data_IF_981084808941
#
_entry.id   IF_981084808941
#
_cell.length_a   1.000
_cell.length_b   1.000
_cell.length_c   1.000
_cell.angle_alpha   90.00
_cell.angle_beta   90.00
_cell.angle_gamma   90.00
#
_symmetry.space_group_name_H-M   'P 1'
#
loop_
_entity.id
_entity.type
_entity.pdbx_description
1 polymer ?
#
# COMPACT_ATOMS: atom_id res chain seq x y z
N UNK A 1 40.72 11.12 -13.34
CA UNK A 1 39.66 11.81 -12.99
C UNK A 1 38.22 11.03 -12.87
N UNK A 2 38.10 10.53 -12.11
CA UNK A 2 36.51 9.96 -11.66
C UNK A 2 36.52 9.43 -10.02
N UNK A 3 35.34 10.66 -9.58
CA UNK A 3 34.81 10.57 -8.05
C UNK A 3 33.47 10.64 -8.13
N UNK A 4 32.89 10.97 -9.13
CA UNK A 4 31.51 10.92 -9.30
C UNK A 4 30.76 10.12 -8.97
N UNK A 5 30.84 8.71 -8.95
CA UNK A 5 30.08 7.57 -9.38
C UNK A 5 29.29 7.07 -8.03
N UNK A 6 30.05 7.91 -7.02
CA UNK A 6 29.93 7.36 -5.33
C UNK A 6 28.78 7.12 -4.50
N UNK A 7 27.90 8.67 -5.35
CA UNK A 7 26.77 8.70 -4.94
C UNK A 7 25.29 8.32 -4.77
N UNK A 8 25.37 7.96 -5.87
CA UNK A 8 23.82 6.80 -6.18
C UNK A 8 24.45 5.30 -5.55
N UNK A 9 25.31 4.98 -5.77
CA UNK A 9 25.91 3.61 -5.09
C UNK A 9 25.95 3.81 -3.37
N UNK A 10 26.20 4.62 -2.98
CA UNK A 10 25.88 4.56 -1.32
C UNK A 10 24.68 4.80 -0.72
N UNK A 11 23.99 5.71 -1.36
CA UNK A 11 22.43 6.04 -1.15
C UNK A 11 21.95 4.62 -1.71
N UNK A 12 22.03 4.13 -2.52
CA UNK A 12 21.12 2.91 -3.27
C UNK A 12 21.82 1.60 -1.89
N UNK A 13 22.66 1.48 -1.53
CA UNK A 13 23.39 0.70 -0.14
C UNK A 13 22.25 1.00 1.23
N UNK A 14 22.83 2.40 1.51
CA UNK A 14 21.62 2.86 2.85
C UNK A 14 20.41 2.78 2.65
N UNK A 15 19.53 2.74 1.63
CA UNK A 15 18.22 2.34 0.79
C UNK A 15 17.71 1.16 1.41
N UNK A 16 18.85 -0.12 0.57
CA UNK A 16 18.66 -1.48 0.94
C UNK A 16 18.47 -2.05 1.79
N UNK A 17 20.01 -1.11 3.10
CA UNK A 17 19.54 -1.78 3.94
C UNK A 17 18.60 -1.58 5.05
N UNK A 18 18.21 -0.33 5.01
CA UNK A 18 17.07 0.07 5.62
C UNK A 18 15.54 -0.64 5.36
N UNK A 19 15.61 -0.97 4.10
CA UNK A 19 14.29 -1.78 3.30
C UNK A 19 14.59 -2.96 3.93
N UNK A 20 15.92 -3.77 4.35
CA UNK A 20 15.89 -5.21 4.69
C UNK A 20 15.47 -4.70 5.85
N UNK A 21 16.19 -4.12 6.47
CA UNK A 21 16.49 -3.75 7.96
C UNK A 21 14.65 -3.88 8.81
N UNK A 22 13.84 -3.26 7.87
CA UNK A 22 12.09 -3.26 8.04
C UNK A 22 11.71 -4.39 7.67
N UNK A 23 12.29 -5.45 7.02
CA UNK A 23 12.03 -6.86 6.63
C UNK A 23 10.92 -6.46 4.94
N UNK A 24 11.40 -5.41 4.64
CA UNK A 24 10.70 -5.55 3.14
C UNK A 24 11.04 -7.13 2.34
N UNK A 25 10.25 -7.16 2.09
CA UNK A 25 10.15 -8.58 1.11
C UNK A 25 10.05 -8.31 -0.67
N UNK A 26 9.30 -6.98 -0.92
CA UNK A 26 9.01 -6.72 -1.71
C UNK A 26 9.39 -5.07 -2.40
N UNK A 27 9.43 -4.79 -3.02
CA UNK A 27 9.92 -2.87 -3.79
C UNK A 27 8.93 -3.40 -4.79
N UNK A 28 7.94 -2.21 -4.92
CA UNK A 28 7.44 -2.03 -6.32
C UNK A 28 7.47 -0.37 -6.62
N UNK A 29 7.97 -0.29 -7.50
CA UNK A 29 8.57 1.51 -8.51
C UNK A 29 7.81 1.66 -9.60
N UNK A 30 7.05 2.40 -9.04
CA UNK A 30 6.54 3.39 -10.41
C UNK A 30 7.14 3.66 -11.61
N UNK A 31 7.39 3.42 -12.66
CA UNK A 31 7.84 3.73 -14.08
C UNK A 31 8.15 5.56 -14.47
N UNK A 32 7.07 6.16 -14.45
CA UNK A 32 6.72 7.10 -15.35
C UNK A 32 7.04 8.00 -14.62
N UNK A 33 7.98 9.48 -14.80
CA UNK A 33 8.44 10.15 -13.47
C UNK A 33 9.27 9.68 -12.48
N UNK A 34 9.04 8.27 -12.33
CA UNK A 34 9.70 7.94 -10.46
C UNK A 34 10.92 7.13 -11.86
N UNK A 35 11.04 5.71 -12.34
CA UNK A 35 11.99 5.09 -12.46
C UNK A 35 12.50 5.66 -13.89
N UNK A 36 11.93 6.25 -14.48
CA UNK A 36 12.75 7.42 -15.89
C UNK A 36 12.01 8.67 -15.04
N UNK A 37 13.18 9.97 -15.90
CA UNK A 37 12.75 10.97 -15.60
C UNK A 37 11.74 11.64 -16.10
N UNK A 38 10.85 10.99 -17.56
CA UNK A 38 10.01 11.48 -18.50
C UNK A 38 8.38 10.84 -17.74
N UNK A 39 7.88 11.44 -18.15
CA UNK A 39 6.19 10.93 -18.12
C UNK A 39 6.06 10.53 -19.26
N UNK A 40 6.12 9.19 -19.68
CA UNK A 40 5.54 8.65 -21.65
C UNK A 40 3.54 8.86 -21.60
N UNK A 41 3.30 9.36 -20.40
CA UNK A 41 1.69 9.10 -20.52
C UNK A 41 0.89 7.73 -21.67
N UNK A 42 1.93 6.99 -21.34
CA UNK A 42 1.31 5.46 -21.93
C UNK A 42 1.57 4.92 -23.05
N UNK A 43 2.32 6.11 -23.91
CA UNK A 43 1.75 6.07 -25.27
C UNK A 43 3.57 6.58 -25.79
N UNK A 44 4.45 5.70 -25.23
CA UNK A 44 6.18 6.53 -25.90
C UNK A 44 5.99 5.93 -27.37
N UNK A 45 6.51 6.69 -28.16
CA UNK A 45 6.42 6.09 -29.41
C UNK A 45 7.81 6.31 -29.60
N UNK A 46 8.93 6.40 -29.44
CA UNK A 46 10.37 6.31 -29.85
C UNK A 46 10.70 5.04 -29.30
N UNK A 47 11.90 4.45 -29.77
CA UNK A 47 12.75 3.53 -29.19
C UNK A 47 12.79 3.18 -27.48
N UNK A 48 12.56 1.47 -27.30
CA UNK A 48 13.49 1.41 -25.82
C UNK A 48 14.52 1.90 -25.37
N UNK A 49 15.53 1.92 -26.61
CA UNK A 49 17.06 2.24 -26.47
C UNK A 49 17.19 4.21 -25.85
N UNK A 50 16.54 4.87 -26.49
CA UNK A 50 15.85 6.17 -26.47
C UNK A 50 15.31 6.06 -24.92
N UNK A 51 14.33 5.53 -24.58
CA UNK A 51 13.24 5.64 -23.53
C UNK A 51 14.90 5.55 -22.38
N UNK A 52 15.37 4.43 -22.38
CA UNK A 52 16.58 3.89 -21.51
C UNK A 52 17.82 5.46 -21.27
N UNK A 53 17.38 6.46 -22.08
CA UNK A 53 18.46 7.56 -22.18
C UNK A 53 17.94 8.29 -20.83
N UNK A 54 16.75 8.15 -20.41
CA UNK A 54 15.83 8.87 -19.42
C UNK A 54 15.84 7.70 -18.01
N UNK A 55 16.58 6.91 -18.08
CA UNK A 55 16.64 6.18 -16.72
C UNK A 55 17.11 6.47 -15.64
N UNK A 56 16.76 6.91 -14.47
CA UNK A 56 17.69 7.68 -13.22
C UNK A 56 18.52 6.47 -12.57
N UNK A 57 19.58 7.34 -12.54
CA UNK A 57 20.99 6.35 -11.94
C UNK A 57 20.57 6.25 -10.65
N UNK A 58 20.01 6.27 -9.63
CA UNK A 58 19.84 5.42 -8.23
C UNK A 58 19.26 4.48 -8.77
N UNK A 59 17.92 4.37 -9.27
CA UNK A 59 17.33 3.04 -9.47
C UNK A 59 18.35 1.76 -10.40
N UNK A 60 19.40 2.41 -11.25
CA UNK A 60 20.48 1.60 -11.79
C UNK A 60 21.13 0.72 -10.90
N UNK A 61 21.65 1.61 -9.96
CA UNK A 61 22.37 1.27 -8.50
C UNK A 61 21.50 0.42 -7.45
N UNK A 62 19.67 0.78 -7.21
CA UNK A 62 19.47 0.15 -6.52
C UNK A 62 18.53 -1.36 -6.92
N UNK A 63 18.33 -1.85 -8.03
CA UNK A 63 17.66 -2.85 -8.59
C UNK A 63 18.80 -3.98 -8.29
N UNK A 64 19.81 -3.89 -8.42
CA UNK A 64 21.11 -4.92 -8.19
C UNK A 64 21.48 -5.42 -6.72
N UNK A 65 21.52 -4.22 -6.12
CA UNK A 65 20.98 -4.49 -4.53
C UNK A 65 20.14 -4.90 -4.05
N UNK A 66 18.80 -4.87 -4.11
CA UNK A 66 17.78 -5.10 -3.57
C UNK A 66 17.42 -6.43 -3.72
N UNK A 67 17.90 -7.15 -5.35
CA UNK A 67 18.07 -8.10 -5.88
C UNK A 67 19.28 -9.22 -4.69
N UNK A 68 20.00 -8.71 -5.11
CA UNK A 68 21.05 -9.60 -4.32
C UNK A 68 20.61 -9.68 -2.57
N UNK A 69 20.02 -8.80 -1.93
CA UNK A 69 19.38 -8.32 -0.66
C UNK A 69 18.01 -9.30 -0.22
N UNK A 70 18.25 -10.42 -1.43
CA UNK A 70 17.25 -11.20 -1.13
C UNK A 70 15.51 -10.15 -1.28
N UNK A 71 15.46 -9.48 -2.07
CA UNK A 71 14.16 -8.86 -2.29
C UNK A 71 13.76 -8.71 -3.36
N UNK A 72 12.64 -9.02 -3.64
CA UNK A 72 11.65 -9.04 -4.90
C UNK A 72 11.54 -7.21 -5.35
N UNK A 73 11.75 -7.36 -6.36
CA UNK A 73 11.43 -5.78 -7.03
C UNK A 73 10.15 -6.10 -8.15
N UNK A 74 9.35 -5.02 -8.53
CA UNK A 74 8.41 -5.12 -8.92
C UNK A 74 8.56 -3.51 -9.93
N UNK A 75 8.31 -3.41 -11.19
CA UNK A 75 8.10 -2.18 -11.89
C UNK A 75 6.62 -2.66 -11.82
N UNK A 76 5.62 -1.57 -11.27
CA UNK A 76 4.44 -1.27 -11.03
C UNK A 76 4.02 0.23 -11.83
N UNK A 77 2.76 0.10 -13.30
CA UNK A 77 2.46 1.18 -13.80
C UNK A 77 1.12 1.12 -14.12
N UNK A 78 0.87 2.45 -14.88
CA UNK A 78 -0.63 2.87 -15.72
C UNK A 78 -0.26 2.39 -17.12
N UNK A 79 1.05 2.48 -17.54
CA UNK A 79 1.64 2.37 -19.07
C UNK A 79 1.17 0.58 -19.38
N UNK A 80 0.05 0.61 -20.56
CA UNK A 80 -0.22 -0.30 -21.29
C UNK A 80 0.69 -0.59 -22.41
N UNK A 81 2.58 -0.43 -22.04
CA UNK A 81 3.37 -0.68 -22.95
C UNK A 81 4.57 -1.61 -22.32
N UNK A 82 3.83 -2.85 -21.73
CA UNK A 82 4.70 -3.63 -20.83
C UNK A 82 5.35 -4.34 -22.00
N UNK A 83 5.52 -4.78 -22.92
CA UNK A 83 6.54 -5.30 -23.66
C UNK A 83 7.86 -3.83 -24.42
N UNK A 84 7.45 -2.60 -24.20
CA UNK A 84 9.32 -1.53 -24.34
C UNK A 84 9.31 -1.59 -22.87
N UNK A 85 8.90 -1.66 -21.49
CA UNK A 85 9.12 -1.23 -20.41
C UNK A 85 10.05 -2.55 -20.28
N UNK A 86 9.38 -3.99 -20.45
CA UNK A 86 10.81 -4.91 -20.30
C UNK A 86 12.16 -4.27 -20.85
N UNK A 87 11.71 -4.26 -22.33
CA UNK A 87 13.15 -4.34 -23.22
C UNK A 87 14.01 -3.32 -22.88
N UNK A 88 13.38 -1.47 -21.92
CA UNK A 88 14.20 -1.00 -21.19
C UNK A 88 14.55 -1.91 -20.19
N UNK A 89 14.36 -2.25 -19.49
CA UNK A 89 14.81 -2.80 -18.14
C UNK A 89 15.58 -3.72 -18.36
N UNK A 90 15.62 -4.54 -19.83
CA UNK A 90 16.55 -5.62 -20.23
C UNK A 90 17.89 -4.79 -20.74
N UNK A 91 17.98 -3.67 -21.49
CA UNK A 91 18.79 -3.00 -21.56
C UNK A 91 19.87 -2.01 -20.19
N UNK A 92 18.82 -1.89 -19.61
CA UNK A 92 19.37 -1.81 -18.04
C UNK A 92 20.19 -2.53 -16.82
N UNK A 93 20.09 -3.70 -17.49
CA UNK A 93 20.42 -4.56 -16.28
C UNK A 93 20.86 -6.13 -16.87
N UNK A 94 21.74 -6.67 -16.40
CA UNK A 94 22.15 -8.48 -16.85
C UNK A 94 20.91 -9.29 -17.07
N UNK A 95 20.98 -10.00 -17.84
CA UNK A 95 19.23 -10.49 -18.29
C UNK A 95 19.15 -11.28 -16.66
N UNK A 96 20.09 -11.77 -15.74
CA UNK A 96 19.58 -12.83 -14.34
C UNK A 96 18.92 -11.75 -13.41
N UNK A 97 19.19 -10.35 -13.55
CA UNK A 97 18.19 -9.52 -12.85
C UNK A 97 17.45 -9.07 -13.61
N UNK A 98 17.54 -8.68 -14.93
CA UNK A 98 16.21 -8.04 -16.04
C UNK A 98 15.20 -9.17 -15.74
N UNK A 99 15.64 -10.82 -15.85
CA UNK A 99 14.27 -11.91 -15.79
C UNK A 99 13.55 -11.81 -14.27
N UNK A 100 14.41 -11.38 -13.08
CA UNK A 100 13.65 -11.27 -11.84
C UNK A 100 13.03 -10.00 -11.56
N UNK A 101 12.88 -8.74 -11.90
CA UNK A 101 11.86 -7.61 -12.09
C UNK A 101 10.50 -7.91 -12.79
N UNK A 102 9.62 -8.43 -11.65
CA UNK A 102 8.31 -8.62 -12.04
C UNK A 102 7.25 -7.09 -12.57
N UNK A 103 7.26 -6.93 -13.67
CA UNK A 103 5.90 -5.98 -14.41
C UNK A 103 4.99 -6.17 -14.09
N UNK A 104 3.78 -5.40 -13.87
CA UNK A 104 3.07 -4.83 -14.12
C UNK A 104 2.67 -4.01 -14.60
N UNK A 105 2.04 -3.67 -15.76
CA UNK A 105 1.19 -2.83 -16.60
C UNK A 105 0.18 -2.71 -16.86
N UNK A 106 -0.79 -1.81 -17.13
CA UNK A 106 -2.17 -1.77 -17.48
C UNK A 106 -2.61 -2.57 -18.80
N UNK A 107 -1.64 -4.33 -19.13
CA UNK A 107 -1.62 -5.07 -19.94
C UNK A 107 -2.98 -5.99 -19.73
N UNK A 108 -3.28 -7.07 -20.51
CA UNK A 108 -4.57 -8.03 -20.03
C UNK A 108 -3.58 -9.15 -19.66
N UNK A 109 -2.03 -8.99 -19.70
CA UNK A 109 -1.08 -10.20 -19.32
C UNK A 109 -1.12 -10.84 -17.60
N UNK A 110 -2.47 -10.16 -16.87
CA UNK A 110 -2.63 -10.44 -15.58
C UNK A 110 -3.84 -10.12 -15.19
N UNK A 111 -4.76 -10.67 -14.72
CA UNK A 111 -5.89 -10.15 -13.72
C UNK A 111 -5.95 -10.90 -12.03
N UNK A 112 -6.60 -9.95 -11.17
CA UNK A 112 -6.36 -9.29 -10.03
C UNK A 112 -8.19 -10.36 -9.82
N UNK A 113 -8.16 -11.29 -8.66
CA UNK A 113 -9.78 -11.58 -8.41
C UNK A 113 -9.66 -11.35 -6.42
N UNK A 114 -10.85 -11.20 -6.45
CA UNK A 114 -10.62 -10.73 -5.12
C UNK A 114 -10.51 -11.83 -4.27
N UNK A 115 -10.51 -13.09 -3.93
CA UNK A 115 -9.79 -14.62 -4.04
C UNK A 115 -8.17 -13.99 -3.60
N UNK A 116 -7.42 -13.40 -4.68
CA UNK A 116 -6.17 -12.87 -4.33
C UNK A 116 -5.62 -11.66 -3.42
N UNK A 117 -6.82 -11.14 -2.94
CA UNK A 117 -6.37 -9.83 -1.82
C UNK A 117 -6.51 -10.23 -0.80
N UNK A 118 -6.93 -11.81 -0.03
CA UNK A 118 -7.02 -11.95 1.53
C UNK A 118 -5.67 -11.60 2.01
N UNK A 119 -4.32 -12.03 1.37
CA UNK A 119 -3.15 -11.46 2.09
C UNK A 119 -3.24 -10.30 2.54
N UNK A 120 -3.69 -9.71 1.85
CA UNK A 120 -3.59 -8.27 1.32
C UNK A 120 -4.17 -7.49 2.71
N UNK A 121 -4.74 -7.57 3.83
CA UNK A 121 -5.55 -6.80 4.83
C UNK A 121 -4.52 -5.63 5.68
N UNK A 122 -5.41 -4.63 6.14
CA UNK A 122 -6.54 -4.52 5.74
C UNK A 122 -6.65 -3.83 4.75
N UNK A 123 -7.33 -4.27 3.95
CA UNK A 123 -8.24 -3.56 3.04
C UNK A 123 -9.37 -2.24 3.33
N UNK A 124 -9.65 -2.71 4.05
CA UNK A 124 -11.40 -2.64 4.95
C UNK A 124 -11.68 -1.04 5.01
N UNK A 125 -10.42 -0.16 5.27
CA UNK A 125 -10.90 1.83 5.08
C UNK A 125 -11.19 1.64 3.52
N UNK A 126 -11.12 1.01 2.31
CA UNK A 126 -11.42 1.30 1.24
C UNK A 126 -12.68 0.44 0.79
N UNK A 127 -13.33 0.18 1.48
CA UNK A 127 -14.15 -1.21 1.29
C UNK A 127 -14.23 -1.85 -0.42
N UNK A 128 -12.73 -1.90 -1.11
CA UNK A 128 -12.23 -2.56 -2.00
C UNK A 128 -12.13 -1.37 -3.34
N UNK A 129 -12.84 -0.14 -2.45
CA UNK A 129 -12.59 0.90 -3.88
C UNK A 129 -11.54 1.06 -4.30
N UNK A 130 -10.64 0.46 -3.97
CA UNK A 130 -9.25 0.92 -4.54
C UNK A 130 -8.46 -0.40 -5.34
N UNK A 131 -9.41 -1.08 -5.59
CA UNK A 131 -8.85 -2.40 -6.38
C UNK A 131 -9.27 -2.47 -7.50
N UNK A 132 -9.61 -1.14 -8.28
CA UNK A 132 -9.93 -0.98 -9.45
C UNK A 132 -8.50 -0.14 -10.48
N UNK A 133 -8.11 -1.18 -11.27
CA UNK A 133 -7.11 -0.27 -12.22
C UNK A 133 -6.69 0.90 -12.61
N UNK A 134 -7.58 1.94 -12.01
CA UNK A 134 -7.24 3.70 -11.51
C UNK A 134 -6.67 3.45 -10.90
N UNK A 135 -5.81 2.48 -9.63
CA UNK A 135 -5.37 3.04 -8.91
C UNK A 135 -3.93 1.59 -8.61
N UNK A 136 -3.13 2.10 -8.16
CA UNK A 136 -1.63 1.10 -7.93
C UNK A 136 -1.73 0.06 -7.20
N UNK A 137 -2.66 -0.07 -6.60
CA UNK A 137 -2.82 -1.12 -5.20
C UNK A 137 -3.06 -2.56 -5.81
N UNK A 138 -4.02 -2.68 -7.20
CA UNK A 138 -4.34 -4.22 -7.55
C UNK A 138 -2.67 -4.61 -8.48
N UNK A 139 -1.63 -3.65 -9.38
CA UNK A 139 -0.44 -3.76 -9.68
C UNK A 139 0.02 -3.94 -8.84
N UNK A 140 0.42 -3.38 -7.31
CA UNK A 140 1.03 -4.22 -6.44
C UNK A 140 0.83 -5.71 -5.43
N UNK A 141 -0.84 -5.66 -5.54
CA UNK A 141 -1.41 -6.84 -5.16
C UNK A 141 -1.04 -8.23 -5.86
N UNK A 142 -0.96 -8.31 -7.57
CA UNK A 142 -0.25 -8.61 -8.17
C UNK A 142 0.65 -8.96 -8.14
N UNK A 143 1.65 -8.35 -8.25
CA UNK A 143 2.81 -8.06 -7.91
C UNK A 143 3.78 -9.36 -7.08
N UNK A 144 2.98 -8.32 -5.74
CA UNK A 144 3.05 -9.70 -4.34
C UNK A 144 2.79 -10.88 -4.11
N UNK A 145 1.59 -11.50 -4.97
CA UNK A 145 0.91 -13.12 -5.28
C UNK A 145 2.41 -13.65 -6.39
N UNK A 146 2.51 -13.03 -6.99
CA UNK A 146 4.31 -13.52 -7.98
C UNK A 146 5.23 -14.04 -7.25
N UNK A 147 5.62 -12.71 -6.52
CA UNK A 147 7.20 -12.47 -5.67
C UNK A 147 6.30 -13.90 -4.39
N UNK A 148 5.26 -14.24 -4.20
CA UNK A 148 4.87 -15.00 -3.01
C UNK A 148 5.25 -16.50 -3.48
N UNK A 149 4.51 -16.73 -4.62
CA UNK A 149 4.63 -17.88 -5.99
C UNK A 149 5.75 -18.65 -5.81
N UNK A 150 7.05 -17.41 -6.39
CA UNK A 150 8.42 -17.62 -6.79
C UNK A 150 9.34 -17.96 -5.33
N UNK A 151 8.63 -17.83 -4.53
CA UNK A 151 9.88 -17.73 -2.84
C UNK A 151 8.77 -19.06 -2.38
N UNK A 152 7.66 -19.45 -2.40
CA UNK A 152 7.15 -20.09 -1.18
C UNK A 152 6.90 -19.47 0.16
N UNK A 153 6.63 -18.25 0.50
CA UNK A 153 6.66 -17.58 1.20
C UNK A 153 5.37 -16.72 1.01
N UNK A 154 4.74 -15.85 1.59
CA UNK A 154 3.51 -14.97 1.53
C UNK A 154 4.04 -13.52 2.01
N UNK A 155 3.94 -12.83 1.08
CA UNK A 155 4.18 -11.38 0.91
C UNK A 155 2.68 -10.76 1.30
N UNK A 156 2.79 -9.86 2.30
CA UNK A 156 1.65 -8.76 2.39
C UNK A 156 2.19 -7.27 2.82
N UNK A 157 0.77 -6.77 2.64
CA UNK A 157 1.17 -5.36 2.92
C UNK A 157 2.60 -4.78 4.02
N UNK A 158 2.82 -5.08 5.02
CA UNK A 158 3.46 -5.04 5.87
C UNK A 158 4.36 -5.33 5.39
N UNK A 159 5.10 -6.30 4.04
CA UNK A 159 6.66 -6.50 4.11
C UNK A 159 6.55 -5.90 2.60
N UNK A 160 5.64 -5.16 1.93
CA UNK A 160 5.81 -4.29 0.53
C UNK A 160 6.07 -3.10 0.90
N UNK A 161 6.61 -2.04 0.01
CA UNK A 161 7.03 -0.65 -0.52
C UNK A 161 6.79 -0.43 -1.41
N UNK A 162 6.00 0.99 -1.68
CA UNK A 162 5.78 1.65 -3.01
C UNK A 162 6.69 2.52 -2.83
N UNK A 163 7.54 3.36 -4.24
CA UNK A 163 8.19 4.08 -4.59
C UNK A 163 6.74 4.79 -5.71
N UNK A 164 6.61 6.20 -5.60
CA UNK A 164 5.55 6.33 -6.50
C UNK A 164 5.64 8.12 -6.57
N UNK A 165 5.57 8.51 -7.57
CA UNK A 165 5.74 10.13 -7.25
C UNK A 165 4.57 10.99 -7.38
N UNK A 166 3.26 9.80 -7.72
CA UNK A 166 1.85 10.38 -7.24
C UNK A 166 1.45 10.41 -5.69
N UNK A 167 1.12 11.61 -5.14
CA UNK A 167 1.13 11.32 -3.53
C UNK A 167 -0.15 10.54 -3.46
N UNK A 168 -1.26 10.94 -4.76
CA UNK A 168 -2.08 9.84 -4.40
C UNK A 168 -2.48 8.17 -4.51
N UNK A 169 -1.38 7.65 -4.94
CA UNK A 169 -0.87 6.13 -4.89
C UNK A 169 -0.02 6.00 -3.74
N UNK A 170 0.67 6.57 -3.75
CA UNK A 170 1.58 7.09 -1.98
C UNK A 170 0.32 6.68 -0.86
N UNK A 171 -0.52 7.51 -1.05
CA UNK A 171 -1.22 7.64 0.09
C UNK A 171 -2.26 6.26 0.33
N UNK A 172 -2.76 6.10 -0.76
CA UNK A 172 -3.67 4.88 -1.15
C UNK A 172 -3.02 3.64 -0.46
N UNK A 173 -1.40 3.70 -1.25
CA UNK A 173 -0.77 2.31 -0.40
C UNK A 173 -0.48 2.66 0.66
N UNK A 174 -0.58 3.57 1.61
CA UNK A 174 -0.09 3.67 3.44
C UNK A 174 -1.29 3.35 4.05
N UNK A 175 -2.78 3.88 2.87
CA UNK A 175 -4.01 3.76 3.93
C UNK A 175 -4.55 2.23 3.55
N UNK A 176 -3.74 1.24 2.92
CA UNK A 176 -3.75 0.26 2.68
C UNK A 176 -2.75 -0.85 3.33
N UNK A 177 -1.96 -0.14 4.36
CA UNK A 177 -0.87 -0.67 5.16
C UNK A 177 0.13 -0.86 4.42
N UNK A 178 0.56 -0.76 3.49
CA UNK A 178 1.70 -0.53 2.86
C UNK A 178 2.41 0.34 2.47
N UNK A 179 3.74 0.20 2.93
CA UNK A 179 4.94 1.45 2.87
C UNK A 179 4.94 2.01 1.77
N UNK A 180 4.62 3.03 1.92
CA UNK A 180 4.43 4.29 0.78
C UNK A 180 5.45 5.20 0.99
N UNK A 181 6.70 5.48 0.01
CA UNK A 181 7.35 6.27 -0.27
C UNK A 181 7.42 7.03 -1.50
N UNK A 182 7.28 8.81 -1.09
CA UNK A 182 6.76 9.35 -2.07
C UNK A 182 8.22 10.42 -2.56
N UNK A 183 8.28 10.11 -4.02
CA UNK A 183 9.50 10.22 -4.89
C UNK A 183 9.06 11.86 -5.61
N UNK A 184 9.70 13.00 -5.02
CA UNK A 184 9.30 13.99 -6.01
C UNK A 184 10.48 14.31 -7.53
N UNK A 185 10.13 14.73 -8.57
CA UNK A 185 10.64 14.19 -9.53
C UNK A 185 11.16 15.75 -9.75
N UNK A 186 10.96 16.58 -9.22
CA UNK A 186 10.83 18.01 -9.68
C UNK A 186 12.40 18.38 -8.44
N UNK A 187 12.02 17.78 -7.20
CA UNK A 187 12.89 18.09 -5.76
C UNK A 187 14.52 18.36 -6.85
N UNK A 188 15.40 19.41 -7.03
CA UNK A 188 16.60 19.30 -7.30
C UNK A 188 16.78 19.30 -8.97
N UNK A 189 15.81 20.22 -9.74
CA UNK A 189 15.49 20.85 -11.10
C UNK A 189 15.94 22.25 -10.32
N UNK A 190 17.17 22.61 -9.74
CA UNK A 190 17.30 23.96 -9.45
C UNK A 190 17.88 24.39 -10.92
N UNK A 191 17.55 25.40 -11.01
CA UNK A 191 18.08 26.15 -12.66
C UNK A 191 19.40 26.52 -12.93
N UNK A 192 19.67 26.59 -14.15
CA UNK A 192 21.06 26.01 -14.32
C UNK A 192 22.69 26.21 -13.96
N UNK A 193 23.03 26.87 -13.04
CA UNK A 193 23.76 27.28 -12.35
C UNK A 193 24.91 26.63 -11.38
N UNK A 194 24.01 25.21 -10.91
CA UNK A 194 24.91 24.73 -9.90
C UNK A 194 24.53 22.93 -10.08
N UNK A 195 24.32 22.55 -11.32
CA UNK A 195 24.34 21.34 -11.35
C UNK A 195 25.25 20.38 -11.60
N UNK A 196 27.08 20.84 -11.31
CA UNK A 196 27.74 19.59 -11.52
C UNK A 196 29.01 18.89 -10.08
N UNK A 197 27.99 19.00 -8.81
CA UNK A 197 28.93 18.38 -8.46
C UNK A 197 27.56 17.82 -6.79
N UNK A 198 26.36 18.41 -6.74
CA UNK A 198 25.32 18.00 -5.91
C UNK A 198 24.30 16.49 -5.98
N UNK A 199 24.77 15.41 -5.24
CA UNK A 199 23.19 14.57 -4.90
C UNK A 199 21.99 15.60 -5.32
N UNK A 200 21.22 14.66 -5.93
CA UNK A 200 19.95 15.70 -6.39
C UNK A 200 19.27 15.87 -5.20
N UNK A 201 18.40 16.73 -4.64
CA UNK A 201 17.86 17.18 -3.52
C UNK A 201 16.18 15.84 -3.27
N UNK A 202 16.00 15.52 -4.86
CA UNK A 202 14.86 14.27 -4.26
C UNK A 202 15.29 13.13 -3.82
N UNK A 203 16.62 12.78 -3.64
CA UNK A 203 17.29 11.64 -3.13
C UNK A 203 17.56 12.01 -1.37
N UNK A 204 17.73 13.40 -1.13
CA UNK A 204 17.79 13.30 -0.01
C UNK A 204 16.16 13.55 1.36
N UNK A 205 15.02 14.13 0.33
CA UNK A 205 13.69 13.52 0.29
C UNK A 205 13.45 12.26 0.99
N UNK A 206 13.65 11.46 -0.03
CA UNK A 206 13.53 10.36 -0.19
C UNK A 206 14.58 9.09 0.81
N UNK A 207 15.37 9.54 1.29
CA UNK A 207 16.32 9.20 2.43
C UNK A 207 16.11 9.83 3.90
N UNK A 208 14.99 11.18 3.93
CA UNK A 208 14.56 11.16 4.94
C UNK A 208 13.33 10.74 5.43
N UNK A 209 12.28 10.19 4.11
CA UNK A 209 11.68 9.34 4.45
C UNK A 209 11.98 7.91 4.98
N UNK A 210 12.61 7.36 4.28
CA UNK A 210 13.21 6.20 4.84
C UNK A 210 13.34 6.23 6.75
N UNK A 211 14.24 7.44 6.52
CA UNK A 211 15.45 7.45 7.86
C UNK A 211 14.28 7.50 9.26
N UNK A 212 13.19 8.27 8.51
CA UNK A 212 12.40 8.26 9.34
C UNK A 212 11.10 7.51 9.64
N UNK A 213 10.98 6.63 8.71
CA UNK A 213 10.56 5.25 8.96
C UNK A 213 11.23 4.09 9.65
N UNK A 214 12.50 4.26 9.20
CA UNK A 214 13.49 3.59 10.45
C UNK A 214 13.38 3.56 12.04
N UNK A 215 13.22 5.13 12.49
CA UNK A 215 12.94 5.53 13.66
C UNK A 215 11.37 5.05 14.03
N UNK A 216 10.73 4.75 13.14
CA UNK A 216 8.88 4.31 14.10
C UNK A 216 9.26 3.30 14.09
N UNK A 217 10.18 1.92 13.80
CA UNK A 217 10.40 0.81 14.35
C UNK A 217 10.69 0.99 15.51
N UNK A 218 9.68 0.62 16.54
CA UNK A 218 10.23 0.06 17.89
C UNK A 218 11.12 -0.86 18.37
N UNK A 219 12.32 -0.54 18.53
CA UNK A 219 13.35 -1.42 19.09
C UNK A 219 12.54 -2.50 19.86
N UNK A 220 12.25 -3.62 18.99
CA UNK A 220 12.17 -5.10 19.34
C UNK A 220 12.85 -5.45 20.26
N UNK A 221 12.00 -5.38 21.59
CA UNK A 221 12.56 -5.20 22.91
C UNK A 221 13.37 -6.87 22.85
N UNK A 222 14.94 -6.82 22.50
CA UNK A 222 15.59 -8.12 22.88
C UNK A 222 15.51 -8.57 24.25
N UNK A 223 14.51 -9.22 24.07
CA UNK A 223 14.14 -10.12 25.50
C UNK A 223 15.50 -11.06 25.32
N UNK A 224 16.25 -11.18 26.46
CA UNK A 224 17.59 -12.48 26.58
C UNK A 224 16.89 -13.18 26.52
N UNK A 225 16.48 -14.50 25.54
CA UNK A 225 16.23 -15.34 26.96
C UNK A 225 17.14 -15.78 27.46
N UNK A 226 16.48 -16.08 28.87
CA UNK A 226 17.77 -16.44 30.10
C UNK A 226 17.74 -17.61 29.86
N UNK A 227 19.44 -18.33 30.14
CA UNK A 227 20.17 -19.34 29.75
C UNK A 227 19.12 -20.56 30.63
N UNK A 228 19.08 -21.82 29.64
CA UNK A 228 18.46 -23.01 30.10
C UNK A 228 19.68 -23.36 30.79
N UNK A 229 19.54 -23.68 31.82
CA UNK A 229 20.20 -24.82 32.68
C UNK A 229 19.84 -26.08 32.54
N UNK A 230 20.43 -27.39 32.47
CA UNK A 230 20.57 -28.48 32.17
C UNK A 230 20.14 -29.25 33.57
N UNK A 231 19.28 -30.37 33.06
CA UNK A 231 18.43 -31.77 33.92
C UNK A 231 18.01 -32.05 35.10
N UNK A 232 17.20 -33.04 35.27
CA UNK A 232 16.12 -34.05 34.46
C UNK A 232 15.39 -34.55 35.72
N UNK A 233 14.48 -35.51 34.49
CA UNK A 233 13.27 -36.48 35.48
C UNK A 233 12.28 -36.14 35.87
N UNK A 234 10.97 -37.17 35.83
CA UNK A 234 9.60 -37.15 35.44
C UNK A 234 8.62 -37.32 36.64
N UNK A 235 7.51 -36.61 36.07
CA UNK A 235 6.04 -37.71 36.73
C UNK A 235 5.73 -36.62 37.86
N UNK A 236 4.31 -36.31 37.11
CA UNK A 236 3.05 -36.40 38.37
C UNK A 236 2.07 -36.07 37.50
N UNK A 237 1.08 -36.46 36.96
CA UNK A 237 -0.32 -35.57 36.36
C UNK A 237 -1.12 -35.66 37.90
N UNK A 238 -1.96 -34.65 37.78
CA UNK A 238 -3.13 -33.97 38.28
C UNK A 238 -4.12 -33.68 37.25
N UNK A 239 -4.96 -34.75 37.40
CA UNK A 239 -6.31 -34.57 37.06
C UNK A 239 -7.41 -32.87 37.00
N UNK A 240 -8.20 -33.38 35.92
CA UNK A 240 -9.12 -32.10 35.51
C UNK A 240 -10.22 -32.58 36.11
N UNK A 241 -10.88 -31.29 37.12
CA UNK A 241 -12.37 -32.01 37.48
C UNK A 241 -12.85 -31.59 36.37
N UNK A 242 -14.12 -32.66 35.54
CA UNK A 242 -15.19 -32.48 35.19
C UNK A 242 -16.72 -31.88 35.29
N UNK A 243 -16.83 -30.77 34.46
CA UNK A 243 -18.49 -29.69 34.23
C UNK A 243 -19.16 -30.72 34.04
N UNK A 244 -20.29 -31.26 34.33
CA UNK A 244 -21.18 -30.89 33.86
C UNK A 244 -22.08 -30.63 33.30
N UNK A 245 -23.12 -30.94 32.59
CA UNK A 245 -23.96 -30.04 31.26
C UNK A 245 -25.29 -29.60 31.78
N UNK A 246 -25.85 -28.76 31.80
CA UNK A 246 -27.21 -28.09 32.14
C UNK A 246 -27.67 -27.82 30.92
N UNK A 247 -28.88 -28.50 30.61
CA UNK A 247 -29.62 -28.28 29.67
C UNK A 247 -31.27 -27.30 29.78
N UNK A 248 -31.90 -26.99 29.02
CA UNK A 248 -32.16 -25.41 28.80
C UNK A 248 -33.85 -25.43 29.71
N UNK A 249 -33.91 -24.27 30.12
CA UNK A 249 -35.31 -23.51 30.15
C UNK A 249 -35.87 -22.69 29.27
N UNK A 250 -36.86 -22.71 28.09
CA UNK A 250 -37.41 -21.73 27.45
C UNK A 250 -38.72 -21.00 28.69
N UNK A 251 -38.39 -19.66 28.21
CA UNK A 251 -39.89 -19.00 27.76
C UNK A 251 -39.65 -17.22 27.38
N UNK A 252 -40.56 -17.51 26.26
CA UNK A 252 -41.38 -16.10 26.05
C UNK A 252 -41.28 -14.95 26.82
N UNK A 253 -40.65 -14.11 26.03
CA UNK A 253 -41.53 -12.84 25.85
C UNK A 253 -41.60 -12.54 24.32
N UNK A 254 -42.67 -12.11 23.70
CA UNK A 254 -43.17 -11.35 22.51
C UNK A 254 -43.47 -10.17 22.36
N UNK A 255 -42.87 -8.82 22.46
CA UNK A 255 -43.28 -7.32 22.18
C UNK A 255 -43.50 -6.94 21.08
N UNK A 256 -44.63 -7.04 20.66
CA UNK A 256 -44.94 -6.17 19.02
C UNK A 256 -45.14 -4.47 19.35
N UNK A 257 -44.79 -3.81 19.02
CA UNK A 257 -44.70 -2.50 18.77
C UNK A 257 -44.39 -1.88 17.75
N UNK A 258 -45.80 -1.85 16.38
CA UNK A 258 -45.85 -0.71 15.48
C UNK A 258 -47.20 0.17 15.59
N UNK A 259 -47.39 1.25 14.58
CA UNK A 259 -46.90 1.87 13.83
C UNK A 259 -47.09 3.57 14.46
N UNK A 260 -46.65 3.83 13.01
CA UNK A 260 -46.97 5.66 12.55
C UNK A 260 -46.72 7.02 13.14
N UNK A 261 -45.36 7.49 12.18
CA UNK A 261 -45.72 8.82 12.50
C UNK A 261 -45.13 9.26 11.32
N UNK A 262 -46.14 10.13 10.31
CA UNK A 262 -45.92 10.24 9.24
C UNK A 262 -45.22 12.04 9.42
N UNK A 263 -44.34 12.83 8.41
CA UNK A 263 -44.49 14.04 8.71
C UNK A 263 -43.86 14.68 7.06
N UNK A 264 -45.07 15.00 6.70
CA UNK A 264 -45.78 15.79 5.35
C UNK A 264 -44.92 16.91 5.46
N UNK A 265 -44.15 17.32 4.94
CA UNK A 265 -43.84 18.45 3.56
C UNK A 265 -44.19 20.23 4.41
N UNK A 266 -43.22 20.67 4.05
CA UNK A 266 -43.52 22.27 3.33
C UNK A 266 -42.32 22.71 2.88
N UNK A 267 -41.76 23.05 1.75
CA UNK A 267 -41.87 23.84 0.57
C UNK A 267 -41.20 25.68 0.38
N UNK A 268 -40.38 25.82 -0.56
CA UNK A 268 -40.14 27.30 -0.79
C UNK A 268 -39.13 27.83 0.33
N UNK A 269 -37.94 28.10 -0.47
CA UNK A 269 -37.86 29.45 -1.61
C UNK A 269 -37.68 30.95 -1.43
N UNK A 270 -36.62 31.23 -1.31
CA UNK A 270 -36.83 32.65 -1.91
C UNK A 270 -34.79 32.97 -1.29
N UNK A 271 -34.13 33.54 -2.22
CA UNK A 271 -33.68 34.32 -3.21
C UNK A 271 -33.87 35.76 -2.03
N UNK A 272 -32.64 36.53 -2.00
CA UNK A 272 -32.28 37.89 -2.22
C UNK A 272 -30.87 38.24 -1.70
N UNK A 273 -29.91 38.51 -2.18
CA UNK A 273 -28.96 38.84 -1.69
C UNK A 273 -28.73 40.81 -1.94
N UNK A 274 -28.08 41.49 -1.05
CA UNK A 274 -27.28 42.72 -1.26
C UNK A 274 -27.38 43.26 -0.25
N UNK A 275 -26.45 44.46 -0.20
CA UNK A 275 -25.89 45.81 0.18
C UNK A 275 -25.20 46.16 1.86
N UNK A 276 -24.52 46.45 2.58
CA UNK A 276 -23.47 47.10 1.31
C UNK A 276 -22.47 47.98 2.27
N UNK A 277 -21.71 48.70 2.43
CA UNK A 277 -20.48 49.25 2.98
C UNK A 277 -20.94 50.01 4.46
N UNK A 278 -19.32 49.54 5.35
CA UNK A 278 -18.38 50.20 5.44
C UNK A 278 -18.58 51.56 6.04
N UNK A 279 -17.50 51.92 6.68
CA UNK A 279 -17.00 53.26 7.66
C UNK A 279 -17.40 53.83 8.83
N UNK A 280 -17.08 54.45 10.09
CA UNK A 280 -15.85 54.74 10.43
C UNK A 280 -15.94 56.26 12.04
N UNK A 281 -14.93 55.83 12.57
CA UNK A 281 -14.28 56.75 13.48
C UNK A 281 -15.67 57.05 14.85
N UNK A 282 -14.77 57.28 15.94
CA UNK A 282 -13.72 57.90 17.15
C UNK A 282 -14.91 58.55 18.34
N UNK A 283 -14.22 58.45 19.16
CA UNK A 283 -14.36 59.46 20.42
C UNK A 283 -15.59 59.37 21.51
N UNK A 284 -15.49 58.80 22.62
CA UNK A 284 -14.57 59.29 23.41
C UNK A 284 -14.86 59.99 25.08
N UNK A 285 -14.23 59.34 26.09
CA UNK A 285 -14.92 59.94 27.36
C UNK A 285 -15.23 59.43 28.98
N UNK A 286 -14.61 59.05 29.84
CA UNK A 286 -14.88 59.37 31.25
C UNK A 286 -15.72 58.08 31.74
N UNK A 287 -14.91 57.74 32.85
CA UNK A 287 -15.39 57.30 33.95
C UNK A 287 -16.48 57.25 34.68
N UNK A 288 -16.48 56.60 35.15
CA UNK A 288 -16.92 56.24 36.74
C UNK A 288 -16.65 54.91 37.25
N UNK A 289 -15.91 55.30 38.85
CA UNK A 289 -15.52 53.99 39.45
C UNK A 289 -17.05 52.78 40.06
N UNK A 290 -17.18 51.51 40.08
CA UNK A 290 -17.66 50.65 41.15
C UNK A 290 -17.02 49.21 41.25
N UNK A 291 -16.62 49.20 42.22
CA UNK A 291 -17.10 48.21 43.13
C UNK A 291 -16.38 46.58 42.49
N UNK A 292 -15.78 46.01 43.61
CA UNK A 292 -14.19 44.75 43.35
C UNK A 292 -15.66 43.57 43.50
N UNK A 293 -15.71 42.56 42.31
CA UNK A 293 -16.27 40.91 42.98
C UNK A 293 -15.20 40.58 42.19
N UNK A 294 -14.31 40.18 43.09
CA UNK A 294 -13.07 39.07 42.86
C UNK A 294 -13.56 37.89 42.39
N UNK A 295 -14.24 37.00 41.55
CA UNK A 295 -14.47 35.47 40.98
C UNK A 295 -13.14 35.16 40.57
N UNK A 296 -12.82 34.68 40.98
CA UNK A 296 -11.53 33.47 40.98
C UNK A 296 -11.87 32.71 39.33
N UNK A 297 -11.59 33.51 38.15
CA UNK A 297 -11.25 33.02 37.09
C UNK A 297 -9.86 31.87 37.14
N UNK A 298 -10.33 30.43 37.25
CA UNK A 298 -8.98 29.22 37.29
C UNK A 298 -8.22 29.96 35.78
N UNK A 299 -7.03 29.73 36.41
CA UNK A 299 -5.90 29.83 35.21
C UNK A 299 -5.82 29.47 33.34
N UNK A 300 -5.64 30.27 33.31
CA UNK A 300 -5.79 29.82 31.06
C UNK A 300 -5.12 28.15 31.08
N UNK A 301 -6.04 27.58 30.90
CA UNK A 301 -5.65 26.30 30.70
C UNK A 301 -4.72 26.30 29.40
N UNK A 302 -3.33 25.97 29.74
CA UNK A 302 -2.35 25.66 28.16
C UNK A 302 -3.03 24.97 26.96
N UNK A 303 -3.60 25.82 26.01
CA UNK A 303 -3.79 25.02 24.83
C UNK A 303 -3.05 24.33 24.57
N UNK A 304 -2.48 22.95 25.11
CA UNK A 304 -1.75 22.14 24.28
C UNK A 304 -2.19 21.80 23.14
N UNK A 305 -1.55 22.51 21.74
CA UNK A 305 -2.10 22.56 20.35
C UNK A 305 -1.52 20.78 20.10
N UNK A 306 -2.03 20.10 20.54
CA UNK A 306 -1.27 18.65 20.45
C UNK A 306 -1.71 18.90 18.71
N UNK A 307 -0.38 18.90 17.71
CA UNK A 307 -0.19 18.92 16.50
C UNK A 307 0.07 17.26 16.31
N UNK A 308 0.06 16.15 16.99
CA UNK A 308 -0.66 15.37 16.54
C UNK A 308 -1.43 14.72 15.70
N UNK A 309 -1.80 14.46 14.57
CA UNK A 309 -2.58 14.31 13.92
C UNK A 309 -2.63 12.93 14.42
N UNK A 310 -3.32 12.52 15.27
CA UNK A 310 -4.11 10.94 15.79
C UNK A 310 -5.60 11.32 14.74
N UNK A 311 -5.33 10.58 13.77
CA UNK A 311 -6.69 11.15 12.59
C UNK A 311 -7.88 10.78 13.57
N UNK A 312 -8.75 12.00 13.49
CA UNK A 312 -10.41 12.00 14.40
C UNK A 312 -10.72 11.00 15.14
N UNK A 313 -10.72 10.72 16.53
CA UNK A 313 -11.80 9.60 16.86
C UNK A 313 -13.02 9.32 16.50
N UNK A 314 -13.09 8.26 15.41
CA UNK A 314 -14.10 7.82 14.74
C UNK A 314 -15.49 7.61 15.57
N UNK A 315 -16.77 8.23 14.94
CA UNK A 315 -17.85 8.46 15.17
C UNK A 315 -18.17 7.27 16.16
N UNK A 316 -18.77 7.15 17.34
CA UNK A 316 -19.70 5.89 18.11
C UNK A 316 -20.58 5.38 17.03
N UNK A 317 -21.42 6.35 15.82
CA UNK A 317 -21.92 5.59 14.60
C UNK A 317 -21.37 5.06 13.22
N UNK A 318 -19.85 5.62 13.08
CA UNK A 318 -19.33 4.72 12.27
C UNK A 318 -18.71 3.29 12.66
N UNK A 319 -18.56 3.16 14.12
CA UNK A 319 -18.14 2.07 14.84
C UNK A 319 -19.34 0.77 14.50
N UNK A 320 -20.20 1.45 14.69
CA UNK A 320 -21.65 1.08 14.83
C UNK A 320 -21.85 0.27 13.33
N UNK A 321 -21.66 1.20 12.46
CA UNK A 321 -21.78 0.64 11.01
C UNK A 321 -20.99 -0.11 9.78
N UNK A 322 -19.63 -0.10 10.80
CA UNK A 322 -18.38 -1.14 10.58
C UNK A 322 -18.69 -2.38 10.96
N UNK A 323 -19.56 -2.90 12.20
CA UNK A 323 -19.78 -3.86 12.90
C UNK A 323 -21.06 -4.66 11.77
N UNK A 324 -21.84 -3.92 11.69
CA UNK A 324 -23.01 -4.50 10.89
C UNK A 324 -22.77 -4.71 9.46
N UNK A 325 -21.71 -4.55 9.09
CA UNK A 325 -20.97 -4.52 8.23
C UNK A 325 -20.53 -5.67 7.61
N UNK A 326 -19.48 -5.91 8.89
CA UNK A 326 -18.95 -7.39 9.10
C UNK A 326 -19.75 -8.50 9.54
N UNK A 327 -20.92 -8.50 10.20
CA UNK A 327 -21.95 -9.31 10.70
C UNK A 327 -22.65 -9.61 9.32
N UNK A 328 -22.98 -8.58 8.49
CA UNK A 328 -23.69 -9.04 6.49
C UNK A 328 -22.66 -9.45 5.87
N UNK A 329 -21.91 -9.45 6.21
CA UNK A 329 -20.30 -10.37 5.09
C UNK A 329 -20.22 -11.73 5.84
N UNK A 330 -19.86 -12.01 7.27
CA UNK A 330 -20.00 -13.19 7.81
C UNK A 330 -21.45 -13.98 7.71
N UNK A 331 -22.43 -13.70 7.11
CA UNK A 331 -23.75 -14.13 7.04
C UNK A 331 -23.67 -14.58 5.55
N UNK A 332 -22.96 -13.50 4.60
CA UNK A 332 -23.01 -14.40 3.32
C UNK A 332 -21.69 -15.38 2.86
N UNK A 333 -21.15 -15.41 4.20
CA UNK A 333 -20.00 -16.55 3.68
C UNK A 333 -20.73 -18.02 4.09
N UNK A 334 -21.67 -17.61 5.34
CA UNK A 334 -22.35 -19.32 5.57
C UNK A 334 -23.35 -19.76 4.64
N UNK A 335 -24.16 -18.61 4.05
CA UNK A 335 -25.44 -19.11 3.38
C UNK A 335 -24.81 -19.71 2.16
N UNK A 336 -23.08 -19.52 1.80
CA UNK A 336 -23.00 -20.24 0.45
C UNK A 336 -22.51 -21.23 0.62
N UNK A 337 -21.91 -22.23 1.85
CA UNK A 337 -21.58 -23.56 2.12
C UNK A 337 -22.42 -24.71 1.93
N UNK A 338 -23.79 -24.48 2.54
CA UNK A 338 -24.75 -25.56 2.77
C UNK A 338 -25.69 -25.74 1.55
N UNK A 339 -25.13 -25.99 0.12
CA UNK A 339 -25.85 -26.37 -0.75
C UNK A 339 -25.03 -26.94 -1.92
N UNK A 340 -24.07 -27.40 -1.76
CA UNK A 340 -23.30 -28.79 -2.42
C UNK A 340 -22.92 -29.98 -1.48
N UNK A 341 -23.95 -30.91 -1.77
CA UNK A 341 -23.83 -32.15 -1.27
C UNK A 341 -24.60 -33.20 -2.30
N UNK A 342 -24.44 -33.58 -3.24
CA UNK A 342 -24.99 -34.40 -4.23
C UNK A 342 -23.77 -34.92 -5.42
N UNK A 343 -23.64 -36.00 -5.41
CA UNK A 343 -22.66 -36.90 -6.30
C UNK A 343 -22.46 -36.45 -7.50
N UNK A 344 -21.06 -37.14 -7.49
CA UNK A 344 -20.55 -38.33 -8.38
C UNK A 344 -19.66 -38.52 -8.59
N UNK A 345 -19.52 -40.30 -8.42
CA UNK A 345 -18.50 -41.34 -8.95
C UNK A 345 -18.38 -41.60 -10.24
N UNK A 346 -17.66 -41.56 -10.91
CA UNK A 346 -17.04 -42.52 -11.72
C UNK A 346 -16.16 -42.23 -12.68
N UNK A 347 -15.10 -43.08 -13.19
CA UNK A 347 -14.36 -43.81 -14.50
C UNK A 347 -13.35 -42.74 -14.83
N UNK A 348 -11.95 -43.37 -15.06
CA UNK A 348 -11.07 -42.91 -15.92
C UNK A 348 -11.25 -43.40 -17.13
N UNK A 349 -10.41 -42.34 -18.19
CA UNK A 349 -10.05 -42.72 -19.18
C UNK A 349 -8.83 -41.54 -20.06
N UNK A 350 -7.54 -41.59 -20.08
CA UNK A 350 -6.92 -41.37 -21.08
C UNK A 350 -7.10 -41.42 -22.31
N UNK A 351 -6.36 -40.78 -23.62
CA UNK A 351 -5.45 -40.07 -23.67
C UNK A 351 -5.89 -38.92 -25.27
N UNK A 352 -4.70 -38.26 -24.74
CA UNK A 352 -4.53 -37.27 -26.15
C UNK A 352 -2.90 -36.84 -26.60
N UNK A 353 -2.43 -37.67 -27.69
CA UNK A 353 -1.49 -37.21 -28.50
C UNK A 353 -0.26 -36.39 -28.25
N UNK A 354 0.87 -37.05 -28.53
CA UNK A 354 1.81 -36.07 -28.65
C UNK A 354 1.92 -35.29 -29.96
N UNK A 355 2.09 -34.16 -30.27
CA UNK A 355 3.10 -33.51 -31.53
C UNK A 355 3.81 -33.62 -31.87
N UNK A 356 4.58 -33.63 -33.02
CA UNK A 356 6.12 -33.79 -33.94
C UNK A 356 5.79 -32.73 -34.62
N UNK A 357 6.57 -31.99 -34.89
CA UNK A 357 7.16 -31.33 -36.31
C UNK A 357 8.30 -32.62 -37.39
N UNK A 358 8.30 -32.63 -38.35
CA UNK A 358 8.64 -33.01 -39.61
C UNK A 358 9.62 -31.93 -39.87
N UNK A 359 11.08 -32.17 -40.44
CA UNK A 359 11.72 -31.09 -41.01
C UNK A 359 11.72 -31.77 -42.37
N UNK A 360 11.94 -31.39 -43.46
CA UNK A 360 11.60 -31.48 -44.84
C UNK A 360 13.03 -30.83 -45.75
N UNK A 361 13.75 -31.52 -46.19
CA UNK A 361 15.12 -30.99 -46.52
C UNK A 361 14.58 -31.51 -48.04
N UNK A 362 15.19 -30.59 -48.97
CA UNK A 362 15.18 -30.47 -50.30
C UNK A 362 15.97 -30.22 -51.12
N UNK A 363 17.55 -30.95 -51.03
CA UNK A 363 18.57 -30.38 -52.52
C UNK A 363 18.11 -30.71 -53.63
N UNK A 364 18.34 -29.58 -54.64
CA UNK A 364 18.54 -30.16 -55.95
C UNK A 364 19.37 -28.86 -56.49
N UNK A 365 20.23 -29.57 -57.19
CA UNK A 365 21.26 -29.20 -57.91
C UNK A 365 20.94 -28.56 -59.23
N UNK A 366 21.51 -27.86 -59.96
CA UNK A 366 21.04 -27.64 -61.63
C UNK A 366 22.63 -28.10 -61.92
N UNK A 367 22.67 -28.83 -63.06
CA UNK A 367 23.43 -28.37 -63.90
C UNK A 367 23.25 -27.72 -65.10
#
# INVERSE_FOLDING_TARGET
MARNGAAPDALAREMTDILRCRGAKLVCIDFDATFVRVHTGGAWTRSALELRAHVRPLFLALLPLLVRADMRVAVVTFSPQVSLIRDVIALCFPPQIAQQVILRGDDASWQLVHADTVDFVPLWQTNGRHLDRKFKLPFVISAARQASKERCDVVRNRDTVLVDDDAVNIRVAIDSGITGIYFDPHEGETTDEEKELATTPAFDSLMKQLRRLQADTPAASTTSAPAVADEPNPTTIPRTPQRTPKHPTARMVRLMTTPESRFVSTSASASRPGRRRASLINHGGATQHSSRFNLCTPSPVLRLKSTVDMGRPRSKRSIRLMRNIEDDLQDSICSSSSSSSRAEACLECNPWRQWRPRRRERRRSCA
#
